data_IF_823809857535
#
_entry.id   IF_823809857535
#
_cell.length_a   1.000
_cell.length_b   1.000
_cell.length_c   1.000
_cell.angle_alpha   90.00
_cell.angle_beta   90.00
_cell.angle_gamma   90.00
#
_symmetry.space_group_name_H-M   'P 1'
#
loop_
_entity.id
_entity.type
_entity.pdbx_description
1 polymer ?
#
# COMPACT_ATOMS: atom_id res chain seq x y z
N UNK A 1 -26.89 -10.08 5.24
CA UNK A 1 -25.79 -9.58 3.95
C UNK A 1 -24.66 -10.13 4.68
N UNK A 2 -23.52 -10.90 3.81
CA UNK A 2 -22.48 -11.19 4.34
C UNK A 2 -21.13 -9.69 4.47
N UNK A 3 -20.25 -9.92 5.55
CA UNK A 3 -19.39 -9.05 5.51
C UNK A 3 -18.72 -8.74 4.10
N UNK A 4 -18.36 -7.26 3.89
CA UNK A 4 -17.51 -7.04 2.97
C UNK A 4 -16.25 -7.95 2.69
N UNK A 5 -15.58 -8.40 2.05
CA UNK A 5 -14.61 -9.22 2.09
C UNK A 5 -13.26 -8.22 1.02
N UNK A 6 -11.97 -8.32 2.25
CA UNK A 6 -11.06 -7.35 1.80
C UNK A 6 -9.64 -7.90 2.11
N UNK A 7 -8.93 -8.15 0.78
CA UNK A 7 -7.50 -8.43 0.40
C UNK A 7 -6.80 -7.34 1.07
N UNK A 8 -5.43 -7.74 1.58
CA UNK A 8 -4.46 -6.58 1.79
C UNK A 8 -2.97 -7.05 1.14
N UNK A 9 -3.51 -6.84 0.37
CA UNK A 9 -1.88 -7.23 -0.33
C UNK A 9 -0.52 -6.70 -0.31
N UNK A 10 0.53 -7.61 -0.03
CA UNK A 10 1.96 -6.96 0.34
C UNK A 10 2.17 -6.79 1.79
N UNK A 11 1.35 -7.10 2.51
CA UNK A 11 1.43 -6.73 4.11
C UNK A 11 1.69 -8.15 5.16
N UNK A 12 2.69 -8.02 5.68
CA UNK A 12 2.72 -9.44 6.51
C UNK A 12 2.35 -8.90 8.14
N UNK A 13 2.59 -7.43 8.12
CA UNK A 13 2.33 -6.80 9.49
C UNK A 13 0.91 -7.00 9.95
N UNK A 14 -0.08 -6.72 9.29
CA UNK A 14 -1.74 -6.86 9.99
C UNK A 14 -2.04 -6.35 10.24
N UNK A 15 -1.51 -4.69 10.03
CA UNK A 15 -1.37 -3.76 10.46
C UNK A 15 -3.26 -3.18 10.32
N UNK A 16 -3.26 -3.02 8.72
CA UNK A 16 -4.29 -2.62 7.89
C UNK A 16 -5.12 -3.87 8.04
N UNK A 17 -5.18 -4.73 7.59
CA UNK A 17 -5.95 -6.04 8.04
C UNK A 17 -6.39 -6.31 9.29
N UNK A 18 -5.59 -5.81 10.55
CA UNK A 18 -6.47 -5.69 11.86
C UNK A 18 -7.23 -4.51 12.06
N UNK A 19 -7.15 -3.34 11.38
CA UNK A 19 -8.09 -2.56 11.67
C UNK A 19 -9.58 -2.78 10.37
N UNK A 20 -9.72 -3.59 9.62
CA UNK A 20 -10.93 -4.15 8.88
C UNK A 20 -11.40 -5.30 9.73
N UNK A 21 -10.81 -6.06 10.46
CA UNK A 21 -11.51 -6.87 11.34
C UNK A 21 -12.29 -6.94 12.08
N UNK A 22 -11.35 -5.48 12.69
CA UNK A 22 -11.70 -5.12 14.34
C UNK A 22 -13.53 -4.13 13.80
N UNK A 23 -13.71 -3.79 12.61
CA UNK A 23 -14.99 -3.77 12.35
C UNK A 23 -15.71 -4.02 11.23
N UNK A 24 -15.22 -5.29 11.88
CA UNK A 24 -16.72 -6.58 11.01
C UNK A 24 -16.26 -7.10 9.76
N UNK A 25 -15.41 -6.92 9.56
CA UNK A 25 -15.11 -7.10 7.75
C UNK A 25 -14.62 -8.15 7.62
N UNK A 26 -14.47 -9.30 6.64
CA UNK A 26 -13.74 -10.25 6.38
C UNK A 26 -12.22 -10.01 5.84
N UNK A 27 -11.83 -9.76 6.48
CA UNK A 27 -10.84 -9.27 5.96
C UNK A 27 -9.26 -10.23 5.95
N UNK A 28 -8.19 -10.41 5.03
CA UNK A 28 -6.93 -11.02 4.64
C UNK A 28 -5.58 -10.11 4.37
N UNK A 29 -4.85 -10.76 4.62
CA UNK A 29 -3.93 -10.29 4.37
C UNK A 29 -2.54 -11.03 3.82
N UNK A 30 -1.81 -11.11 2.56
CA UNK A 30 -1.34 -11.90 1.89
C UNK A 30 0.31 -11.02 1.91
N UNK A 31 1.03 -11.86 1.83
CA UNK A 31 2.49 -11.43 1.68
C UNK A 31 3.50 -12.41 1.43
N UNK A 32 4.74 -12.52 0.55
CA UNK A 32 5.84 -13.72 0.84
C UNK A 32 6.06 -14.27 1.91
N UNK A 33 6.32 -13.12 2.89
CA UNK A 33 6.90 -13.69 4.21
C UNK A 33 5.24 -14.05 5.07
N UNK A 34 5.82 -14.67 6.09
CA UNK A 34 4.37 -14.97 7.55
C UNK A 34 3.94 -13.96 8.21
N UNK A 35 2.52 -14.10 8.31
CA UNK A 35 2.23 -12.97 9.08
C UNK A 35 3.37 -12.73 10.35
N UNK A 36 3.57 -11.33 10.98
CA UNK A 36 3.81 -11.14 12.29
C UNK A 36 3.52 -11.26 13.68
N UNK A 37 1.84 -10.87 13.56
CA UNK A 37 1.32 -11.68 14.44
C UNK A 37 0.68 -12.71 14.72
N UNK A 38 0.81 -13.95 13.42
CA UNK A 38 0.69 -15.41 13.97
C UNK A 38 -0.80 -15.21 13.45
N UNK A 39 -1.54 -14.40 12.66
CA UNK A 39 -2.81 -14.78 12.67
C UNK A 39 -3.56 -15.85 11.41
N UNK A 40 -4.26 -16.59 11.60
CA UNK A 40 -4.74 -17.34 10.88
C UNK A 40 -5.38 -16.43 8.99
N UNK A 41 -5.39 -15.41 9.37
CA UNK A 41 -6.40 -14.69 8.50
C UNK A 41 -4.93 -13.85 7.28
N UNK A 42 -4.24 -14.56 7.30
CA UNK A 42 -2.70 -14.22 6.54
C UNK A 42 -2.36 -15.84 5.13
N UNK A 43 -2.27 -15.24 4.43
CA UNK A 43 -1.77 -16.03 3.31
C UNK A 43 -0.65 -15.83 2.68
N UNK A 44 0.23 -16.97 3.11
CA UNK A 44 1.70 -16.64 2.45
C UNK A 44 1.77 -17.11 1.23
N UNK A 45 2.05 -16.45 -0.15
CA UNK A 45 2.07 -16.31 -0.90
C UNK A 45 2.24 -15.29 -2.23
N UNK A 46 2.17 -15.59 -3.45
CA UNK A 46 1.95 -13.92 -3.96
C UNK A 46 0.50 -13.81 -4.35
N UNK A 47 0.23 -12.49 -3.96
CA UNK A 47 -0.98 -11.50 -3.95
C UNK A 47 -1.73 -12.01 -5.01
N UNK A 48 -1.00 -12.13 -6.32
CA UNK A 48 -1.60 -11.76 -7.54
C UNK A 48 -2.28 -13.38 -7.90
N UNK A 49 -2.09 -14.27 -7.56
CA UNK A 49 -2.50 -15.75 -7.21
C UNK A 49 -4.37 -15.46 -6.44
N UNK A 50 -4.23 -14.48 -6.02
CA UNK A 50 -5.50 -14.01 -5.20
C UNK A 50 -6.91 -13.19 -5.84
N UNK A 51 -6.25 -12.51 -6.80
CA UNK A 51 -6.72 -11.11 -7.38
C UNK A 51 -8.13 -11.74 -7.79
N UNK A 52 -8.61 -13.13 -8.07
CA UNK A 52 -9.56 -13.93 -8.58
C UNK A 52 -11.01 -14.04 -7.22
N UNK A 53 -10.33 -14.15 -5.84
CA UNK A 53 -10.93 -15.26 -5.12
C UNK A 53 -12.33 -14.47 -4.15
N UNK A 54 -12.63 -13.33 -5.43
CA UNK A 54 -13.72 -12.45 -4.66
C UNK A 54 -13.75 -11.57 -3.91
N UNK A 55 -12.60 -10.89 -4.14
CA UNK A 55 -12.79 -9.52 -2.93
C UNK A 55 -13.75 -8.07 -3.53
N UNK A 56 -14.44 -7.72 -2.66
CA UNK A 56 -14.92 -6.27 -2.40
C UNK A 56 -13.96 -5.31 -2.40
N UNK A 57 -12.75 -5.20 -2.04
CA UNK A 57 -11.74 -4.35 -1.84
C UNK A 57 -10.23 -4.72 -2.13
N UNK A 58 -9.26 -4.74 -2.75
CA UNK A 58 -8.02 -4.70 -2.64
C UNK A 58 -7.25 -3.78 -1.90
N UNK A 59 -6.89 -3.33 -1.21
CA UNK A 59 -5.64 -2.61 -0.79
C UNK A 59 -4.26 -3.28 -0.81
N UNK A 60 -3.47 -2.42 -2.05
CA UNK A 60 -2.02 -2.93 -1.54
C UNK A 60 -1.30 -2.22 -0.64
N UNK A 61 -1.01 -2.80 0.33
CA UNK A 61 -0.23 -1.52 1.42
C UNK A 61 1.21 -1.58 1.34
N UNK A 62 2.45 -2.45 0.78
CA UNK A 62 3.60 -2.19 0.96
C UNK A 62 3.99 -2.79 -0.53
N UNK A 63 3.87 -2.59 -1.62
CA UNK A 63 4.27 -3.13 -2.76
C UNK A 63 5.87 -2.58 -3.07
N UNK A 64 6.67 -3.75 -3.32
CA UNK A 64 8.08 -3.12 -3.85
C UNK A 64 8.53 -1.98 -4.55
N UNK A 65 8.30 -0.77 -3.65
CA UNK A 65 8.05 0.34 -4.00
C UNK A 65 9.90 1.04 -4.03
N UNK A 66 10.96 0.38 -4.26
CA UNK A 66 12.44 0.48 -4.07
C UNK A 66 12.55 1.09 -5.34
N UNK A 67 11.85 0.44 -6.55
CA UNK A 67 12.57 1.03 -8.34
C UNK A 67 11.41 1.76 -7.93
N UNK A 68 10.42 2.02 -7.98
CA UNK A 68 9.48 3.11 -8.33
C UNK A 68 9.27 4.14 -7.40
N UNK A 69 10.23 4.65 -6.83
CA UNK A 69 10.18 6.02 -6.23
C UNK A 69 11.65 6.58 -6.34
N UNK A 70 11.23 7.72 -6.10
CA UNK A 70 12.61 8.91 -6.26
C UNK A 70 13.63 8.42 -5.86
N UNK A 71 13.72 7.54 -4.77
CA UNK A 71 14.63 7.73 -3.89
C UNK A 71 15.35 6.19 -4.24
N UNK A 72 14.51 5.69 -5.16
CA UNK A 72 16.00 4.21 -6.15
C UNK A 72 16.41 4.71 -7.29
N UNK A 73 15.79 6.08 -8.02
CA UNK A 73 15.95 6.26 -9.22
C UNK A 73 17.69 6.18 -9.77
N UNK A 74 18.54 6.72 -8.84
CA UNK A 74 19.79 7.04 -8.85
C UNK A 74 20.69 5.31 -8.95
N UNK A 75 19.94 4.67 -9.34
CA UNK A 75 20.32 3.27 -9.33
C UNK A 75 20.25 2.80 -10.84
N UNK A 76 19.36 3.25 -11.18
CA UNK A 76 19.29 3.14 -12.85
C UNK A 76 20.27 3.57 -13.76
N UNK A 77 21.45 4.11 -12.91
CA UNK A 77 22.02 5.07 -13.70
C UNK A 77 23.80 4.59 -13.31
N UNK A 78 23.54 4.34 -12.01
CA UNK A 78 24.49 3.75 -10.95
C UNK A 78 24.40 2.58 -9.64
N UNK A 79 24.56 1.64 -10.23
CA UNK A 79 24.11 0.42 -9.73
C UNK A 79 25.03 0.28 -8.39
N UNK A 80 24.59 -0.52 -7.12
CA UNK A 80 25.33 -0.63 -6.11
C UNK A 80 26.25 -1.53 -6.06
N UNK A 81 27.07 -1.49 -4.74
CA UNK A 81 28.05 -2.72 -5.34
C UNK A 81 27.55 -4.24 -5.58
N UNK A 82 28.01 -4.82 -6.55
CA UNK A 82 27.73 -6.40 -6.80
C UNK A 82 26.53 -6.11 -7.58
N UNK A 83 25.82 -5.26 -7.83
CA UNK A 83 24.93 -5.05 -8.85
C UNK A 83 24.87 -4.71 -10.42
N UNK A 84 24.07 -5.27 -11.14
CA UNK A 84 24.53 -4.57 -12.86
C UNK A 84 23.45 -3.92 -13.22
N UNK A 85 23.87 -3.04 -13.56
CA UNK A 85 22.60 -2.17 -14.63
C UNK A 85 21.53 -2.72 -14.86
N UNK A 86 21.78 -3.70 -16.03
CA UNK A 86 20.63 -4.62 -16.69
C UNK A 86 19.64 -5.15 -15.42
N UNK A 87 20.35 -5.43 -14.31
CA UNK A 87 19.39 -5.87 -13.33
C UNK A 87 18.47 -5.24 -12.48
N UNK A 88 18.82 -3.58 -12.23
CA UNK A 88 18.13 -2.43 -12.14
C UNK A 88 17.03 -2.33 -12.64
N UNK A 89 17.54 -2.27 -14.33
CA UNK A 89 16.30 -1.77 -15.14
C UNK A 89 14.74 -2.87 -15.18
N UNK A 90 15.57 -4.80 -14.89
CA UNK A 90 14.79 -5.71 -15.13
C UNK A 90 13.81 -5.62 -13.70
N UNK A 91 14.60 -4.90 -12.41
CA UNK A 91 13.76 -5.19 -11.28
C UNK A 91 12.61 -3.43 -11.35
N UNK A 92 12.90 -2.98 -12.16
CA UNK A 92 11.99 -1.54 -12.30
C UNK A 92 10.86 -2.01 -13.35
N UNK A 93 10.92 -3.12 -14.20
CA UNK A 93 10.07 -3.62 -14.93
C UNK A 93 8.76 -4.38 -14.52
N UNK A 94 9.71 -4.97 -13.63
CA UNK A 94 9.37 -6.03 -12.59
C UNK A 94 7.98 -5.16 -11.50
N UNK A 95 8.43 -4.62 -10.59
CA UNK A 95 8.12 -3.45 -9.77
C UNK A 95 6.75 -2.96 -11.03
N UNK A 96 6.79 -2.42 -11.78
CA UNK A 96 6.03 -1.97 -12.98
C UNK A 96 4.82 -2.52 -13.11
N UNK A 97 5.46 -3.99 -13.81
CA UNK A 97 4.50 -4.84 -13.98
C UNK A 97 3.49 -5.28 -12.47
N UNK A 98 4.08 -5.49 -11.58
CA UNK A 98 3.09 -5.83 -10.48
C UNK A 98 2.23 -4.98 -10.36
N UNK A 99 2.59 -3.16 -10.17
CA UNK A 99 1.28 -2.30 -9.82
C UNK A 99 0.54 -2.63 -10.97
N UNK A 100 1.13 -2.65 -12.48
CA UNK A 100 -0.33 -2.34 -13.40
C UNK A 100 -1.13 -3.70 -13.22
N UNK A 101 -0.60 -4.74 -12.73
CA UNK A 101 -1.48 -6.22 -12.28
C UNK A 101 -2.02 -5.71 -11.30
N UNK A 102 -1.70 -4.98 -9.91
CA UNK A 102 -2.74 -5.17 -9.10
C UNK A 102 -3.77 -3.65 -9.50
N UNK A 103 -3.30 -2.74 -10.32
CA UNK A 103 -4.38 -1.59 -10.80
C UNK A 103 -5.49 -2.00 -11.60
N UNK A 104 -5.04 -2.82 -12.31
CA UNK A 104 -5.69 -4.02 -13.03
C UNK A 104 -6.46 -4.88 -12.96
N UNK A 105 -6.20 -5.68 -11.63
CA UNK A 105 -7.55 -6.47 -10.84
C UNK A 105 -8.98 -6.27 -11.21
N UNK A 106 -9.71 -7.50 -11.00
CA UNK A 106 -11.14 -8.09 -11.75
C UNK A 106 -11.62 -7.37 -10.17
N UNK A 107 -11.67 -6.51 -9.59
CA UNK A 107 -11.83 -6.31 -7.76
C UNK A 107 -12.48 -4.54 -8.20
N UNK A 108 -13.91 -4.24 -7.88
CA UNK A 108 -14.35 -3.13 -8.09
C UNK A 108 -13.66 -1.54 -7.51
N UNK A 109 -13.07 -1.83 -6.39
CA UNK A 109 -12.74 -0.68 -5.44
C UNK A 109 -11.00 -1.38 -4.98
N UNK A 110 -9.93 -0.86 -5.54
CA UNK A 110 -8.52 -0.30 -5.33
C UNK A 110 -8.10 0.36 -4.62
N UNK A 111 -7.21 0.20 -3.87
CA UNK A 111 -6.44 1.49 -3.18
C UNK A 111 -4.91 0.74 -3.60
N UNK A 112 -3.94 1.65 -3.96
CA UNK A 112 -2.75 1.01 -4.20
C UNK A 112 -1.52 2.23 -2.83
N UNK A 113 -0.99 1.50 -2.35
CA UNK A 113 0.50 2.69 -1.40
C UNK A 113 1.53 2.34 -2.43
N UNK A 114 1.94 4.08 -2.65
CA UNK A 114 3.50 4.68 -3.37
C UNK A 114 3.88 5.47 -2.47
N UNK A 115 5.38 5.50 -2.61
CA UNK A 115 6.00 6.85 -2.42
C UNK A 115 5.89 6.90 -4.18
N UNK A 116 6.17 8.56 -4.18
CA UNK A 116 6.13 9.36 -5.38
C UNK A 116 7.28 8.86 -6.33
N UNK A 117 6.39 8.42 -7.69
CA UNK A 117 7.42 7.55 -8.37
C UNK A 117 8.33 8.69 -9.21
N UNK A 118 9.47 7.95 -9.54
CA UNK A 118 9.72 8.54 -10.92
C UNK A 118 9.91 8.37 -12.15
N UNK A 119 10.12 9.10 -13.48
CA UNK A 119 9.80 9.50 -14.80
C UNK A 119 9.38 7.97 -14.98
N UNK A 120 10.66 7.23 -14.71
CA UNK A 120 10.74 5.84 -15.77
C UNK A 120 10.20 4.73 -15.34
N UNK A 121 9.17 4.55 -13.87
CA UNK A 121 8.81 4.16 -13.79
C UNK A 121 7.07 4.46 -14.27
N UNK A 122 6.77 5.72 -14.40
CA UNK A 122 5.36 6.40 -14.37
C UNK A 122 5.50 5.50 -16.10
N UNK A 123 6.40 5.87 -16.68
CA UNK A 123 6.93 4.98 -18.21
C UNK A 123 6.15 3.81 -18.87
N UNK A 124 6.80 2.95 -17.48
CA UNK A 124 6.45 1.16 -17.45
C UNK A 124 5.42 0.76 -17.33
N UNK A 125 4.40 1.59 -16.17
CA UNK A 125 3.18 1.29 -16.10
C UNK A 125 2.45 1.53 -16.61
N UNK A 126 1.30 0.12 -17.26
CA UNK A 126 0.45 0.22 -18.03
C UNK A 126 -0.60 1.45 -17.27
N UNK A 127 -1.43 2.25 -18.46
CA UNK A 127 -2.29 2.95 -18.74
C UNK A 127 -1.86 4.13 -16.81
N UNK A 128 -0.78 4.18 -16.83
CA UNK A 128 -0.22 5.40 -15.74
C UNK A 128 -1.18 6.07 -15.72
N UNK A 129 -1.77 6.51 -14.55
CA UNK A 129 -2.65 7.62 -13.54
C UNK A 129 -1.51 8.10 -12.96
N UNK A 130 -2.05 9.63 -12.16
CA UNK A 130 -1.52 10.11 -11.44
C UNK A 130 -2.10 9.48 -9.72
N UNK A 131 -1.48 9.72 -8.96
CA UNK A 131 -1.85 9.31 -7.79
C UNK A 131 -3.16 9.98 -7.16
N UNK A 132 -4.48 9.52 -6.75
CA UNK A 132 -5.43 10.59 -6.05
C UNK A 132 -5.28 11.37 -5.32
N UNK A 133 -4.28 11.28 -4.52
CA UNK A 133 -4.00 11.55 -2.76
C UNK A 133 -2.95 11.21 -2.51
N UNK A 134 -2.59 12.18 -1.41
CA UNK A 134 -1.34 11.98 -1.31
C UNK A 134 -1.46 12.82 0.40
N UNK A 135 -0.76 11.46 1.51
CA UNK A 135 -1.48 11.33 3.06
C UNK A 135 0.16 11.75 3.71
N UNK A 136 -0.25 12.19 4.83
CA UNK A 136 0.99 11.95 5.79
C UNK A 136 0.00 11.97 7.45
N UNK A 137 1.38 10.92 7.75
CA UNK A 137 0.83 10.03 9.42
C UNK A 137 0.11 11.48 10.45
N UNK A 138 1.04 12.50 10.44
CA UNK A 138 0.45 13.44 11.32
C UNK A 138 -0.85 13.82 11.19
N UNK A 139 -1.53 13.52 10.07
CA UNK A 139 -3.25 13.71 9.46
C UNK A 139 -4.09 13.06 10.38
N UNK A 140 -3.38 11.77 10.85
CA UNK A 140 -4.20 10.47 11.25
C UNK A 140 -3.45 10.27 12.70
N UNK A 141 -2.89 11.06 13.35
CA UNK A 141 -2.63 10.83 15.28
C UNK A 141 -1.36 10.24 15.08
N UNK A 142 -0.60 10.55 14.18
CA UNK A 142 1.35 10.04 14.33
C UNK A 142 1.92 11.40 14.27
N UNK A 143 2.63 11.85 15.05
CA UNK A 143 3.21 13.35 14.63
C UNK A 143 4.79 13.14 14.06
N UNK A 144 4.84 12.38 12.71
CA UNK A 144 5.61 11.94 11.89
C UNK A 144 5.44 12.75 10.44
N UNK A 145 6.20 12.50 9.75
CA UNK A 145 6.22 12.70 8.27
C UNK A 145 6.74 11.26 7.34
N UNK A 146 5.76 11.20 6.47
CA UNK A 146 6.29 10.22 5.42
C UNK A 146 4.88 9.96 4.62
N UNK A 147 5.57 10.97 3.68
CA UNK A 147 4.54 11.04 2.12
C UNK A 147 4.33 9.65 1.80
N UNK A 148 2.71 9.80 2.01
CA UNK A 148 2.95 8.30 1.44
C UNK A 148 1.61 8.74 0.19
N UNK A 149 1.69 7.96 -0.84
CA UNK A 149 0.43 8.64 -2.45
C UNK A 149 -0.57 7.18 -2.39
N UNK A 150 -1.90 7.76 -2.90
CA UNK A 150 -2.75 6.87 -2.68
C UNK A 150 -3.42 6.50 -4.38
N UNK A 151 -2.91 5.31 -5.02
CA UNK A 151 -4.29 5.46 -6.35
C UNK A 151 -4.90 4.49 -5.67
N UNK A 152 -6.35 5.18 -5.94
CA UNK A 152 -7.90 4.70 -5.66
C UNK A 152 -8.68 4.50 -7.14
N UNK A 153 -9.33 3.46 -7.09
CA UNK A 153 -10.38 3.35 -8.15
C UNK A 153 -11.61 2.96 -7.24
N UNK A 154 -12.59 3.82 -7.56
CA UNK A 154 -13.98 3.83 -6.97
C UNK A 154 -13.96 3.44 -5.67
N UNK A 155 -13.08 4.64 -4.80
CA UNK A 155 -12.88 5.02 -3.26
C UNK A 155 -12.58 6.22 -3.23
N UNK A 156 -13.53 6.70 -2.03
CA UNK A 156 -13.18 8.17 -1.49
C UNK A 156 -11.95 8.56 -1.47
N UNK A 157 -11.19 9.64 -1.33
CA UNK A 157 -10.04 10.27 -0.46
C UNK A 157 -10.12 10.30 0.86
N UNK A 158 -9.24 9.60 1.38
CA UNK A 158 -8.98 10.10 3.19
C UNK A 158 -9.70 11.44 3.60
N UNK A 159 -10.04 11.71 4.26
CA UNK A 159 -10.16 12.32 5.41
C UNK A 159 -9.62 12.76 6.36
N UNK A 160 -9.02 13.23 7.15
CA UNK A 160 -7.76 13.06 8.45
C UNK A 160 -8.57 12.99 9.46
N UNK A 161 -8.47 11.86 10.77
CA UNK A 161 -9.18 11.97 11.88
C UNK A 161 -8.67 12.20 13.03
N UNK A 162 -7.38 12.60 13.33
CA UNK A 162 -6.68 13.02 13.57
C UNK A 162 -5.12 13.84 13.67
N UNK A 163 -5.56 15.36 14.16
CA UNK A 163 -4.35 16.12 13.19
C UNK A 163 -4.00 16.28 14.27
N UNK A 164 -2.38 16.13 14.34
CA UNK A 164 -1.69 16.07 15.04
C UNK A 164 -0.46 17.43 15.14
N UNK A 165 0.11 18.03 16.00
CA UNK A 165 1.45 18.80 16.03
C UNK A 165 2.52 18.00 16.21
N UNK A 166 3.50 18.40 15.45
CA UNK A 166 4.87 17.82 15.23
C UNK A 166 5.30 16.99 13.47
N UNK A 167 6.23 16.43 13.16
CA UNK A 167 6.45 17.10 11.84
C UNK A 167 8.24 15.83 11.72
N UNK A 168 8.23 14.87 13.07
CA UNK A 168 9.23 14.14 12.73
C UNK A 168 9.40 13.22 11.90
N UNK A 169 11.32 13.29 11.10
CA UNK A 169 11.33 12.64 10.41
C UNK A 169 12.11 11.29 10.04
N UNK A 170 11.69 10.84 11.15
CA UNK A 170 11.61 9.52 12.00
C UNK A 170 12.62 8.43 10.94
N UNK A 171 11.67 7.97 10.16
CA UNK A 171 11.79 7.17 8.52
C UNK A 171 12.56 7.73 8.31
N UNK A 172 12.79 8.79 7.48
CA UNK A 172 14.23 9.25 7.43
C UNK A 172 15.55 9.46 7.32
N UNK A 173 15.50 9.05 8.73
CA UNK A 173 16.64 9.44 9.63
C UNK A 173 17.15 7.92 10.40
N UNK A 174 16.51 6.96 9.87
CA UNK A 174 16.71 5.74 10.19
C UNK A 174 18.20 5.16 9.76
N UNK A 175 18.69 4.19 10.80
CA UNK A 175 20.56 4.47 10.24
C UNK A 175 19.81 3.11 9.27
N UNK A 176 21.40 2.82 8.00
CA UNK A 176 20.85 1.60 7.20
C UNK A 176 21.44 0.20 7.46
N UNK A 177 20.10 -0.23 8.57
CA UNK A 177 20.48 -1.31 9.25
C UNK A 177 19.34 -2.56 8.49
N UNK A 178 19.55 -3.81 8.59
CA UNK A 178 18.34 -4.73 8.14
C UNK A 178 16.91 -4.69 8.86
N UNK A 179 16.75 -3.82 9.64
CA UNK A 179 15.09 -3.62 10.39
C UNK A 179 14.76 -2.25 9.77
N UNK A 180 15.50 -1.46 8.78
CA UNK A 180 15.02 -0.33 8.65
C UNK A 180 14.11 -0.54 7.43
N UNK A 181 14.25 -1.26 6.24
CA UNK A 181 13.20 -1.91 5.43
C UNK A 181 12.07 -2.40 5.63
N UNK A 182 12.12 -2.91 7.28
CA UNK A 182 10.94 -3.62 8.22
C UNK A 182 10.44 -2.30 8.69
N UNK A 183 10.95 -1.49 9.30
CA UNK A 183 10.06 -0.24 9.97
C UNK A 183 9.37 0.88 8.51
N UNK A 184 9.97 0.18 7.83
CA UNK A 184 9.80 1.55 6.63
C UNK A 184 8.39 1.29 6.24
N UNK A 185 8.00 -0.68 5.81
CA UNK A 185 6.72 -1.01 5.22
C UNK A 185 6.13 -0.88 6.21
N UNK A 186 5.91 -0.57 7.28
CA UNK A 186 5.06 -0.63 8.32
C UNK A 186 3.96 0.36 8.24
N UNK A 187 2.72 0.50 7.96
CA UNK A 187 1.73 1.33 8.16
C UNK A 187 1.19 2.09 9.43
N UNK A 188 1.02 3.63 9.57
CA UNK A 188 0.69 4.13 11.10
C UNK A 188 -1.08 3.44 11.08
N UNK A 189 -0.97 3.10 12.26
CA UNK A 189 -2.35 2.37 12.74
C UNK A 189 -3.67 3.53 12.70
N UNK A 190 -3.20 4.61 12.82
CA UNK A 190 -4.40 5.97 12.58
C UNK A 190 -4.65 5.90 11.01
N UNK A 191 -3.29 5.36 10.48
CA UNK A 191 -3.95 5.61 8.87
C UNK A 191 -4.74 4.52 8.16
N UNK A 192 -4.17 3.43 8.74
CA UNK A 192 -5.07 1.82 8.79
C UNK A 192 -6.51 2.05 9.36
N UNK A 193 -6.79 2.40 10.18
CA UNK A 193 -7.97 2.66 11.36
C UNK A 193 -9.19 3.36 10.32
N UNK A 194 -8.38 4.34 9.91
CA UNK A 194 -8.92 5.79 8.50
C UNK A 194 -9.61 4.68 7.20
N UNK A 195 -8.42 4.14 6.66
CA UNK A 195 -9.04 3.08 5.63
C UNK A 195 -10.10 2.07 6.38
N UNK A 196 -10.09 1.45 7.35
CA UNK A 196 -10.68 0.27 7.72
C UNK A 196 -12.25 1.22 7.62
N UNK A 197 -12.53 2.42 8.24
CA UNK A 197 -13.80 3.59 8.73
C UNK A 197 -14.20 3.56 7.73
N UNK A 198 -13.68 4.79 6.92
CA UNK A 198 -14.03 5.46 5.66
C UNK A 198 -14.53 4.78 4.54
N UNK A 199 -13.26 3.75 3.66
CA UNK A 199 -13.71 3.09 2.75
C UNK A 199 -14.76 1.82 3.10
N UNK A 200 -14.44 1.09 4.17
CA UNK A 200 -15.49 0.20 4.96
C UNK A 200 -17.05 0.38 5.26
N UNK A 201 -17.54 2.24 5.51
CA UNK A 201 -18.29 2.71 5.18
C UNK A 201 -18.64 2.73 3.92
N UNK A 202 -17.99 3.42 3.31
CA UNK A 202 -18.50 3.54 1.65
C UNK A 202 -18.48 2.47 0.66
N UNK A 203 -18.06 1.15 1.09
CA UNK A 203 -18.30 -0.35 0.63
C UNK A 203 -19.81 -0.78 1.06
N UNK A 204 -20.54 -0.85 2.26
CA UNK A 204 -21.58 -1.19 2.89
C UNK A 204 -22.65 0.22 2.58
N UNK A 205 -22.03 1.48 2.23
CA UNK A 205 -23.59 2.41 2.13
C UNK A 205 -23.01 3.66 0.64
N UNK A 206 -22.14 3.58 0.46
CA UNK A 206 -21.43 4.17 -0.57
C UNK A 206 -22.50 4.55 -2.29
N UNK A 207 -23.28 3.52 -2.17
CA UNK A 207 -23.88 3.45 -3.24
C UNK A 207 -25.12 4.03 -3.07
N UNK A 208 -25.80 4.30 -1.63
CA UNK A 208 -26.90 4.85 -1.46
C UNK A 208 -27.33 6.60 -1.41
N UNK A 209 -25.74 7.02 -1.82
CA UNK A 209 -25.76 8.67 -1.49
C UNK A 209 -25.53 9.36 -2.92
N UNK A 210 -25.08 8.50 -3.78
CA UNK A 210 -24.99 8.84 -5.20
C UNK A 210 -26.39 9.05 -5.84
N UNK A 211 -27.49 8.66 -5.62
CA UNK A 211 -28.88 8.48 -6.46
C UNK A 211 -29.86 9.46 -6.09
#
# INVERSE_FOLDING_TARGET
MSAPRVLVACEFSGTVRNAFLSRGYDAWSCDLLPSEDGSNRHIVGDARDHLNDGWDLLMVAHPPCTRLCNSGVRWLSTPPPGRSLPEMWRELDEAADLFSTFWSAPIERIAIENPVMHRHAKERIRDYRHFAQSIQPWQFGHPETKRTCLWLKNLPSLTPTNVVAGREARVHRMAGNRNRRHERSRFFSGVAEAMADQWGRYMLFGQRQAA
#
